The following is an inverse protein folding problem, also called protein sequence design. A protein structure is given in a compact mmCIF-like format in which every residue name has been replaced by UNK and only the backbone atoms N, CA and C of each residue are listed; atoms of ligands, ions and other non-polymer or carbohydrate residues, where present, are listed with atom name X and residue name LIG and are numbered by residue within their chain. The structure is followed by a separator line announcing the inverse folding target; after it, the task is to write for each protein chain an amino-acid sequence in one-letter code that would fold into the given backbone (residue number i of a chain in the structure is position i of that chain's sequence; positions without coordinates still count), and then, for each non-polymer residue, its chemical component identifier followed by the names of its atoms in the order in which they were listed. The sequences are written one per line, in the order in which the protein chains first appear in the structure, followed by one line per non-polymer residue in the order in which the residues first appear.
data_IF_578054233229
#
_entry.id   IF_578054233229
#
_cell.length_a   1.000
_cell.length_b   1.000
_cell.length_c   1.000
_cell.angle_alpha   90.00
_cell.angle_beta   90.00
_cell.angle_gamma   90.00
#
_symmetry.space_group_name_H-M   'P 1'
#
loop_
_entity.id
_entity.type
_entity.pdbx_description
1 polymer ?
#
# COMPACT_ATOMS: atom_id res chain seq x y z
N UNK A 1 15.24 -12.43 -18.82
CA UNK A 1 16.01 -11.42 -18.14
C UNK A 1 17.05 -11.84 -17.84
N UNK A 2 18.30 -11.63 -18.09
CA UNK A 2 19.52 -11.73 -17.36
C UNK A 2 19.88 -11.58 -15.73
N UNK A 3 19.65 -12.12 -14.79
CA UNK A 3 20.50 -11.58 -13.48
C UNK A 3 21.76 -10.88 -13.66
N UNK A 4 22.01 -9.66 -13.15
CA UNK A 4 23.19 -9.23 -12.92
C UNK A 4 23.22 -8.33 -11.40
N UNK A 5 24.46 -7.56 -10.79
CA UNK A 5 24.35 -6.96 -10.13
C UNK A 5 24.67 -5.31 -10.58
N UNK A 6 23.84 -5.29 -11.21
CA UNK A 6 23.77 -3.93 -12.02
C UNK A 6 22.32 -3.34 -12.28
N UNK A 7 22.64 -1.77 -11.41
CA UNK A 7 21.63 -0.97 -11.83
C UNK A 7 21.15 -0.92 -13.42
N UNK A 8 19.80 -0.90 -13.51
CA UNK A 8 19.23 -0.80 -14.80
C UNK A 8 19.59 0.28 -15.75
N UNK A 9 19.27 1.04 -16.64
CA UNK A 9 19.33 1.88 -17.46
C UNK A 9 17.65 2.40 -17.15
N UNK A 10 17.47 3.58 -17.16
CA UNK A 10 16.42 4.39 -17.37
C UNK A 10 14.91 4.01 -18.21
N UNK A 11 15.42 3.72 -19.35
CA UNK A 11 15.21 3.36 -20.91
C UNK A 11 14.35 1.95 -20.43
N UNK A 12 15.46 0.77 -19.72
CA UNK A 12 15.02 -0.42 -19.07
C UNK A 12 13.90 0.03 -18.28
N UNK A 13 14.20 0.59 -17.02
CA UNK A 13 13.11 0.60 -16.10
C UNK A 13 12.20 0.81 -16.74
N UNK A 14 11.94 1.78 -17.36
CA UNK A 14 10.56 2.45 -17.65
C UNK A 14 9.65 1.12 -19.06
N UNK A 15 10.49 1.27 -19.65
CA UNK A 15 9.72 -0.15 -20.80
C UNK A 15 9.33 -1.43 -19.66
N UNK A 16 10.26 -1.84 -18.40
CA UNK A 16 9.42 -3.24 -17.62
C UNK A 16 8.20 -2.19 -16.90
N UNK A 17 8.12 -1.29 -16.15
CA UNK A 17 6.83 -0.32 -16.29
C UNK A 17 5.86 -0.49 -16.84
N UNK A 18 5.62 -0.85 -17.64
CA UNK A 18 4.81 -0.92 -18.73
C UNK A 18 4.41 -2.20 -19.03
N UNK A 19 5.26 -2.97 -19.12
CA UNK A 19 4.58 -4.29 -18.58
C UNK A 19 3.74 -4.53 -17.25
N UNK A 20 4.53 -4.03 -16.20
CA UNK A 20 4.08 -4.50 -14.68
C UNK A 20 2.54 -3.92 -14.66
N UNK A 21 2.62 -2.25 -15.70
CA UNK A 21 0.79 -1.57 -15.39
C UNK A 21 0.19 -2.63 -16.36
N UNK A 22 0.51 -3.11 -17.09
CA UNK A 22 -0.85 -3.79 -17.86
C UNK A 22 -1.01 -5.30 -16.57
N UNK A 23 -0.37 -5.66 -15.89
CA UNK A 23 -0.66 -6.54 -15.17
C UNK A 23 -2.41 -7.15 -14.38
N UNK A 24 -2.79 -5.81 -14.13
CA UNK A 24 -4.12 -5.59 -13.58
C UNK A 24 -4.76 -4.53 -13.63
N UNK A 25 -6.26 -4.16 -14.03
CA UNK A 25 -6.91 -3.13 -14.78
C UNK A 25 -6.60 -1.87 -14.03
N UNK A 26 -6.17 -1.76 -12.69
CA UNK A 26 -6.36 -1.00 -11.65
C UNK A 26 -4.96 -0.28 -11.81
N UNK A 27 -3.73 -0.98 -12.74
CA UNK A 27 -2.59 -0.45 -13.14
C UNK A 27 -2.43 0.76 -14.09
N UNK A 28 -3.66 0.80 -15.09
CA UNK A 28 -4.13 1.95 -16.17
C UNK A 28 -4.78 3.37 -15.08
N UNK A 29 -4.52 3.19 -13.89
CA UNK A 29 -4.90 4.39 -13.07
C UNK A 29 -4.32 5.75 -13.46
N UNK A 30 -4.37 6.99 -13.56
CA UNK A 30 -3.73 7.96 -13.94
C UNK A 30 -2.63 8.24 -13.12
N UNK A 31 -3.33 8.20 -11.94
CA UNK A 31 -2.51 8.08 -10.51
C UNK A 31 -0.95 7.69 -10.36
N UNK A 32 -0.83 6.73 -11.13
CA UNK A 32 -0.03 5.51 -11.61
C UNK A 32 1.53 6.15 -12.07
N UNK A 33 0.98 7.58 -12.94
CA UNK A 33 1.87 8.10 -13.77
C UNK A 33 3.19 8.63 -12.90
N UNK A 34 4.38 8.15 -13.30
CA UNK A 34 5.26 8.58 -12.77
C UNK A 34 5.83 10.15 -12.00
N UNK A 35 5.57 11.09 -12.99
CA UNK A 35 5.34 12.44 -12.72
C UNK A 35 4.24 12.83 -11.75
N UNK A 36 3.14 12.55 -12.22
CA UNK A 36 1.94 12.59 -11.33
C UNK A 36 2.25 12.05 -9.81
N UNK A 37 2.75 11.08 -9.41
CA UNK A 37 3.00 10.47 -8.51
C UNK A 37 4.11 11.09 -7.51
N UNK A 38 5.15 11.21 -8.34
CA UNK A 38 5.96 12.08 -7.74
C UNK A 38 5.48 13.65 -7.22
N UNK A 39 5.27 14.32 -7.76
CA UNK A 39 4.52 15.43 -7.48
C UNK A 39 3.66 15.27 -6.23
N UNK A 40 2.84 14.21 -6.21
CA UNK A 40 2.04 14.08 -4.91
C UNK A 40 3.01 13.56 -3.50
N UNK A 41 3.62 12.77 -4.12
CA UNK A 41 4.63 12.10 -2.71
C UNK A 41 5.41 13.01 -2.25
N UNK A 42 5.73 14.27 -2.99
CA UNK A 42 6.46 15.40 -2.33
C UNK A 42 5.27 16.34 -1.29
N UNK A 43 4.21 16.67 -1.98
CA UNK A 43 3.42 17.14 -0.93
C UNK A 43 3.23 16.24 0.69
N UNK A 44 3.28 15.07 0.36
CA UNK A 44 3.35 14.32 1.44
C UNK A 44 3.86 15.25 2.94
N UNK A 45 3.28 15.54 4.02
CA UNK A 45 3.76 15.89 5.07
C UNK A 45 4.49 15.42 6.03
N UNK A 46 5.86 15.51 6.16
CA UNK A 46 6.84 15.00 6.94
C UNK A 46 6.53 14.22 8.01
N UNK A 47 5.28 14.44 8.65
CA UNK A 47 4.67 13.32 10.09
C UNK A 47 4.19 11.92 9.68
N UNK A 48 3.68 12.33 8.18
CA UNK A 48 3.19 11.10 7.52
C UNK A 48 4.64 10.22 6.17
N UNK A 49 5.87 10.96 6.17
CA UNK A 49 6.46 9.58 5.36
C UNK A 49 7.05 8.92 6.72
N UNK A 50 7.25 7.94 6.26
CA UNK A 50 7.86 6.54 6.59
C UNK A 50 9.58 6.77 6.89
N UNK A 51 10.34 7.14 5.55
CA UNK A 51 11.90 7.86 6.29
C UNK A 51 12.06 8.77 6.70
N UNK A 52 11.71 9.69 7.03
CA UNK A 52 11.51 11.29 7.77
C UNK A 52 11.36 10.54 9.50
N UNK A 53 10.04 10.24 9.47
CA UNK A 53 9.75 10.02 11.01
C UNK A 53 10.80 8.72 11.62
N UNK A 54 11.46 8.03 10.91
CA UNK A 54 12.08 6.83 10.63
C UNK A 54 13.78 7.87 11.49
N UNK A 55 14.26 8.76 10.66
CA UNK A 55 15.45 9.49 11.13
C UNK A 55 15.04 10.17 12.30
N UNK A 56 14.08 10.56 12.72
CA UNK A 56 13.63 11.38 13.79
C UNK A 56 13.64 10.38 15.09
N UNK A 57 13.40 9.06 14.80
CA UNK A 57 13.21 7.84 15.74
C UNK A 57 14.85 7.78 16.30
N UNK A 58 15.41 7.71 15.20
CA UNK A 58 17.24 7.49 15.52
C UNK A 58 17.82 8.71 16.25
N UNK A 59 17.21 10.11 15.91
CA UNK A 59 17.95 11.04 16.40
C UNK A 59 17.34 11.37 17.90
N UNK A 60 16.28 10.96 18.17
CA UNK A 60 15.84 10.77 19.14
C UNK A 60 15.81 9.69 20.13
N UNK A 61 16.91 8.37 19.28
CA UNK A 61 16.69 7.35 20.37
C UNK A 61 15.89 6.43 20.71
N UNK A 62 14.33 6.62 20.15
CA UNK A 62 13.34 6.03 20.49
C UNK A 62 13.27 4.57 20.18
N UNK A 63 12.81 3.78 20.50
CA UNK A 63 11.75 2.84 19.93
C UNK A 63 10.85 3.35 19.11
N UNK A 64 10.27 2.94 18.00
CA UNK A 64 8.76 2.96 17.55
C UNK A 64 7.76 1.82 17.59
N UNK A 65 7.33 1.84 17.58
CA UNK A 65 5.91 0.96 17.52
C UNK A 65 5.30 0.25 16.23
N UNK A 66 4.80 -0.70 15.39
CA UNK A 66 4.49 -1.09 14.30
C UNK A 66 3.43 -2.09 14.38
N UNK A 67 2.65 -2.37 14.50
CA UNK A 67 1.63 -3.50 14.64
C UNK A 67 1.91 -4.35 13.18
N UNK A 68 1.01 -5.30 12.88
CA UNK A 68 0.64 -5.96 11.94
C UNK A 68 -0.78 -5.57 11.95
N UNK A 69 -1.53 -5.34 10.51
CA UNK A 69 -3.04 -5.36 10.15
C UNK A 69 -3.77 -5.55 9.04
N UNK A 70 -4.95 -5.73 8.38
CA UNK A 70 -5.00 -5.56 6.91
C UNK A 70 -6.57 -6.57 6.62
N UNK A 71 -7.44 -5.76 6.09
CA UNK A 71 -8.93 -6.96 6.24
C UNK A 71 -9.30 -6.53 4.53
N UNK A 72 -9.74 -7.18 4.24
CA UNK A 72 -10.87 -7.21 3.02
C UNK A 72 -11.29 -5.97 1.94
N UNK A 73 -11.97 -5.51 2.96
CA UNK A 73 -13.08 -4.35 2.55
C UNK A 73 -12.07 -2.28 3.05
N UNK A 74 -11.76 -1.94 2.14
CA UNK A 74 -11.54 -0.51 2.15
C UNK A 74 -12.14 -0.24 3.86
N UNK A 75 -13.50 0.28 3.59
CA UNK A 75 -13.94 0.37 4.82
C UNK A 75 -13.66 -0.16 5.99
N UNK A 76 -13.82 -1.08 6.15
CA UNK A 76 -13.19 -1.87 7.45
C UNK A 76 -11.46 -1.62 7.93
N UNK A 77 -10.74 -1.73 6.41
CA UNK A 77 -9.46 -1.46 6.75
C UNK A 77 -8.89 -0.17 7.20
N UNK A 78 -9.76 0.79 6.74
CA UNK A 78 -9.47 2.45 7.07
C UNK A 78 -9.58 2.02 8.73
N UNK A 79 -11.12 1.80 9.36
CA UNK A 79 -11.14 1.88 10.50
C UNK A 79 -10.64 0.81 11.29
N UNK A 80 -9.68 0.10 10.85
CA UNK A 80 -8.94 -0.96 12.12
C UNK A 80 -7.51 0.32 12.02
N UNK A 81 -7.33 0.64 11.19
CA UNK A 81 -6.06 1.28 11.34
C UNK A 81 -5.87 2.61 11.90
N UNK A 82 -7.39 2.99 11.57
CA UNK A 82 -7.44 3.73 12.98
C UNK A 82 -7.69 3.84 14.27
N UNK A 83 -8.31 2.77 14.42
CA UNK A 83 -7.96 2.16 15.85
C UNK A 83 -6.72 2.05 15.91
N UNK A 84 -5.90 1.18 15.38
CA UNK A 84 -4.58 1.47 15.93
C UNK A 84 -3.62 2.48 15.85
N UNK A 85 -3.75 3.44 15.31
CA UNK A 85 -3.43 4.84 15.29
C UNK A 85 -3.57 5.56 16.67
N UNK A 86 -4.86 5.25 17.19
CA UNK A 86 -5.62 6.04 18.03
C UNK A 86 -5.34 5.00 19.34
N UNK A 87 -5.00 3.60 19.61
CA UNK A 87 -3.96 2.66 20.46
C UNK A 87 -2.38 3.19 20.43
N UNK A 88 -1.81 3.58 20.02
CA UNK A 88 -0.67 4.91 20.23
C UNK A 88 0.70 3.76 19.18
N UNK A 89 -0.21 3.62 17.91
CA UNK A 89 1.45 3.08 16.60
C UNK A 89 2.02 3.98 16.42
N UNK A 90 3.02 3.95 15.98
CA UNK A 90 4.04 4.93 15.58
C UNK A 90 4.07 4.64 14.13
N UNK A 91 3.36 3.83 13.70
CA UNK A 91 3.50 3.19 11.73
C UNK A 91 2.76 2.54 12.23
N UNK A 92 2.10 2.55 10.49
CA UNK A 92 0.15 1.98 10.20
C UNK A 92 1.09 0.63 9.04
N UNK A 93 0.66 -0.33 9.37
CA UNK A 93 0.71 -1.55 8.43
C UNK A 93 -0.61 -1.35 6.99
N UNK A 94 -0.16 -2.17 5.87
CA UNK A 94 -1.18 -2.25 5.54
C UNK A 94 -0.83 -3.85 4.73
N UNK A 95 -0.89 -4.88 5.45
CA UNK A 95 -0.69 -6.09 5.56
C UNK A 95 -1.64 -6.59 4.37
N UNK A 96 -0.61 -6.69 2.93
CA UNK A 96 -1.14 -7.68 1.72
C UNK A 96 -1.85 -8.83 1.95
N UNK A 97 -2.95 -9.45 1.39
CA UNK A 97 -3.53 -10.69 1.57
C UNK A 97 -2.95 -11.37 0.24
N UNK A 98 -2.82 -12.83 1.13
CA UNK A 98 -1.91 -13.67 0.28
C UNK A 98 -1.93 -14.21 -1.02
N UNK A 99 -3.65 -13.74 -1.96
CA UNK A 99 -3.65 -14.51 -2.83
C UNK A 99 -2.80 -12.96 -3.67
N UNK A 100 -3.17 -11.65 -3.32
CA UNK A 100 -2.27 -10.96 -4.02
C UNK A 100 -0.86 -10.99 -4.05
N UNK A 101 -0.19 -11.65 -2.84
CA UNK A 101 1.44 -12.55 -2.69
C UNK A 101 1.66 -12.92 -3.73
N UNK A 102 0.64 -13.71 -4.21
CA UNK A 102 1.07 -14.87 -5.09
C UNK A 102 0.39 -14.28 -6.61
N UNK A 103 -0.28 -13.14 -6.80
CA UNK A 103 -0.29 -12.11 -7.90
C UNK A 103 -1.40 -12.95 -8.47
N UNK A 104 -2.47 -13.62 -7.67
CA UNK A 104 -4.13 -14.49 -8.13
C UNK A 104 -5.32 -13.05 -7.46
N UNK A 105 -5.41 -12.38 -8.14
CA UNK A 105 -5.59 -10.99 -8.28
C UNK A 105 -7.28 -11.18 -8.37
N UNK A 106 -7.93 -12.39 -9.39
CA UNK A 106 -8.99 -12.81 -9.69
C UNK A 106 -9.45 -13.54 -8.14
N UNK A 107 -8.77 -14.27 -7.57
CA UNK A 107 -9.66 -15.06 -6.28
C UNK A 107 -8.86 -14.00 -4.69
N UNK A 108 -8.21 -12.77 -4.88
CA UNK A 108 -8.87 -11.57 -4.09
C UNK A 108 -9.85 -11.03 -4.53
N UNK A 109 -10.71 -10.67 -5.47
CA UNK A 109 -11.23 -9.66 -5.86
C UNK A 109 -12.66 -10.51 -5.47
N UNK A 110 -12.87 -11.93 -5.88
CA UNK A 110 -13.78 -13.25 -5.11
C UNK A 110 -14.03 -12.49 -3.67
N UNK A 111 -12.85 -12.45 -3.28
CA UNK A 111 -12.49 -12.87 -1.64
C UNK A 111 -13.20 -11.31 -0.92
N UNK A 112 -13.06 -10.09 -2.04
CA UNK A 112 -13.62 -9.05 -1.42
C UNK A 112 -15.55 -9.08 -1.31
N UNK A 113 -15.45 -10.20 -2.53
CA UNK A 113 -16.95 -10.18 -2.73
C UNK A 113 -18.10 -10.84 -1.72
N UNK A 114 -17.10 -11.89 -1.13
CA UNK A 114 -17.34 -12.77 -0.45
C UNK A 114 -17.45 -12.27 1.15
N UNK A 115 -16.25 -11.66 1.61
CA UNK A 115 -16.49 -10.89 2.42
C UNK A 115 -17.50 -9.63 2.80
N UNK A 116 -18.01 -9.07 1.34
CA UNK A 116 -18.94 -7.63 1.46
C UNK A 116 -19.95 -8.71 2.25
N UNK A 117 -20.48 -10.08 1.50
CA UNK A 117 -21.79 -10.81 1.83
C UNK A 117 -21.81 -11.13 3.20
N UNK A 118 -20.62 -11.78 3.52
CA UNK A 118 -20.79 -12.61 5.09
C UNK A 118 -20.39 -11.60 6.27
N UNK A 119 -19.54 -9.63 5.63
CA UNK A 119 -20.46 -8.69 6.78
C UNK A 119 -18.93 -8.88 7.32
N UNK A 120 -17.80 -9.49 7.19
CA UNK A 120 -16.52 -9.90 7.72
C UNK A 120 -15.52 -10.13 6.50
N UNK A 121 -14.50 -10.25 6.62
CA UNK A 121 -12.71 -10.44 6.26
C UNK A 121 -12.79 -11.84 6.18
N UNK A 122 -12.89 -12.23 4.32
CA UNK A 122 -12.42 -13.22 4.12
C UNK A 122 -11.19 -13.66 3.65
N UNK A 123 -10.64 -12.58 3.44
CA UNK A 123 -8.73 -12.15 3.31
C UNK A 123 -8.20 -12.03 4.38
N UNK A 124 -7.24 -12.68 4.76
CA UNK A 124 -6.39 -12.11 5.56
C UNK A 124 -5.28 -11.06 5.66
N UNK A 125 -5.62 -10.19 4.96
CA UNK A 125 -5.08 -8.93 4.42
C UNK A 125 -6.01 -8.05 3.64
N UNK A 126 -5.11 -6.77 3.01
CA UNK A 126 -5.76 -5.87 2.20
C UNK A 126 -5.25 -6.04 0.81
N UNK A 127 -6.15 -6.45 0.00
CA UNK A 127 -5.90 -6.47 -1.56
C UNK A 127 -5.63 -5.53 -2.25
N UNK A 128 -4.38 -4.98 -1.91
CA UNK A 128 -4.06 -3.69 -2.62
C UNK A 128 -4.09 -3.21 -3.78
N UNK A 129 -3.46 -4.47 -5.12
CA UNK A 129 -3.63 -4.12 -6.10
C UNK A 129 -5.45 -4.43 -6.63
N UNK A 130 -6.06 -4.89 -6.57
CA UNK A 130 -7.36 -4.98 -6.34
C UNK A 130 -8.44 -3.49 -6.35
N UNK A 131 -7.62 -2.72 -5.40
CA UNK A 131 -8.40 -1.48 -5.20
C UNK A 131 -7.80 -0.88 -5.81
N UNK A 132 -6.56 -0.48 -5.84
CA UNK A 132 -5.79 0.15 -6.86
C UNK A 132 -5.08 1.75 -6.23
N UNK A 133 -4.54 2.42 -6.77
CA UNK A 133 -3.88 3.31 -6.14
C UNK A 133 -4.82 4.38 -5.55
N UNK A 134 -6.30 4.83 -6.03
CA UNK A 134 -7.40 5.89 -5.65
C UNK A 134 -7.33 5.28 -4.20
N UNK A 135 -7.93 4.03 -3.67
CA UNK A 135 -8.27 3.15 -2.77
C UNK A 135 -7.13 3.00 -1.51
N UNK A 136 -6.14 3.37 -2.32
CA UNK A 136 -5.30 3.19 -1.39
C UNK A 136 -4.40 4.42 -0.87
N UNK A 137 -4.51 5.58 -1.75
CA UNK A 137 -4.56 7.15 -1.53
C UNK A 137 -5.62 7.35 0.01
N UNK A 138 -7.25 6.74 -0.12
CA UNK A 138 -8.01 6.63 0.63
C UNK A 138 -7.63 6.59 1.90
N UNK A 139 -6.81 5.08 1.76
CA UNK A 139 -6.32 4.39 3.29
C UNK A 139 -5.03 5.72 3.82
N UNK A 140 -4.36 5.81 3.01
CA UNK A 140 -3.11 6.83 3.50
C UNK A 140 -4.07 7.98 4.15
N UNK A 141 -4.48 8.80 3.39
CA UNK A 141 -5.56 10.27 3.89
C UNK A 141 -6.08 10.01 5.04
N UNK A 142 -6.99 9.07 5.29
CA UNK A 142 -7.34 8.46 6.43
C UNK A 142 -7.00 8.50 7.55
N UNK A 143 -5.36 8.10 7.56
CA UNK A 143 -4.71 8.31 8.91
C UNK A 143 -3.58 9.21 9.13
N UNK A 144 -3.05 9.67 9.81
CA UNK A 144 -2.21 10.59 10.43
C UNK A 144 -0.79 10.26 10.66
N UNK A 145 -0.45 8.95 10.80
CA UNK A 145 0.83 8.14 10.89
C UNK A 145 1.22 7.83 9.85
N UNK A 146 2.72 7.40 9.55
CA UNK A 146 3.04 6.60 8.22
C UNK A 146 2.87 4.82 8.27
#
# INVERSE_FOLDING_TARGET
MQLVNQKWSLEKFLEVRKEVLASWPTGNDPLLDLDIAVENLKKVPPHKNFALKMIEAKNQKRTYIQPRAGVALLSEHIDLLRHLEKSGADFLPSTIDSYTRQNRYMEAEEGIRVSQKEGRSMLNGFPAVNYGVNACKEVFDAVNVP
#
